data_IF_658026653426
#
_entry.id   IF_658026653426
#
_cell.length_a   1.000
_cell.length_b   1.000
_cell.length_c   1.000
_cell.angle_alpha   90.00
_cell.angle_beta   90.00
_cell.angle_gamma   90.00
#
_symmetry.space_group_name_H-M   'P 1'
#
loop_
_entity.id
_entity.type
_entity.pdbx_description
1 polymer ?
#
# COMPACT_ATOMS: atom_id res chain seq x y z
N UNK A 1 23.74 -19.21 -5.60
CA UNK A 1 22.56 -18.11 -6.42
C UNK A 1 21.37 -18.61 -5.73
N UNK A 2 20.77 -18.25 -4.70
CA UNK A 2 19.65 -18.84 -4.07
C UNK A 2 18.59 -17.74 -5.24
N UNK A 3 17.67 -18.86 -5.91
CA UNK A 3 16.72 -17.85 -6.91
C UNK A 3 15.60 -17.54 -5.70
N UNK A 4 15.50 -16.11 -6.40
CA UNK A 4 14.67 -14.68 -5.86
C UNK A 4 13.63 -15.62 -5.83
N UNK A 5 12.63 -16.42 -4.58
CA UNK A 5 11.61 -17.03 -4.84
C UNK A 5 10.80 -15.18 -5.18
N UNK A 6 9.84 -15.54 -6.62
CA UNK A 6 8.73 -14.95 -6.31
C UNK A 6 7.39 -15.82 -6.31
N UNK A 7 6.50 -14.96 -5.62
CA UNK A 7 5.05 -15.39 -4.95
C UNK A 7 3.58 -14.31 -6.01
N UNK A 8 3.40 -15.57 -6.94
CA UNK A 8 2.56 -15.11 -7.64
C UNK A 8 1.21 -14.55 -6.77
N UNK A 9 0.85 -14.84 -5.59
CA UNK A 9 0.11 -14.30 -5.08
C UNK A 9 -0.09 -13.19 -4.84
N UNK A 10 1.00 -12.47 -4.66
CA UNK A 10 1.11 -11.30 -3.94
C UNK A 10 0.78 -10.42 -5.57
N UNK A 11 1.26 -10.82 -6.85
CA UNK A 11 1.47 -9.44 -7.67
C UNK A 11 -0.96 -10.06 -8.10
N UNK A 12 -1.46 -11.10 -7.54
CA UNK A 12 -2.78 -11.14 -7.82
C UNK A 12 -3.39 -10.21 -6.50
N UNK A 13 -2.94 -10.27 -5.28
CA UNK A 13 -3.32 -9.55 -3.95
C UNK A 13 -3.27 -7.79 -4.78
N UNK A 14 -2.11 -7.90 -5.12
CA UNK A 14 -1.44 -6.53 -5.01
C UNK A 14 -2.97 -5.39 -6.10
N UNK A 15 -3.07 -6.10 -7.58
CA UNK A 15 -3.92 -5.77 -8.55
C UNK A 15 -5.53 -5.51 -7.83
N UNK A 16 -6.10 -6.88 -7.04
CA UNK A 16 -7.13 -6.88 -6.91
C UNK A 16 -7.18 -5.63 -5.64
N UNK A 17 -6.47 -5.68 -4.70
CA UNK A 17 -5.95 -4.52 -4.14
C UNK A 17 -6.41 -3.08 -4.38
N UNK A 18 -5.42 -2.62 -5.77
CA UNK A 18 -5.71 -1.42 -6.41
C UNK A 18 -7.19 -1.41 -7.35
N UNK A 19 -7.29 -2.47 -7.36
CA UNK A 19 -9.09 -2.48 -8.09
C UNK A 19 -10.17 -2.21 -7.11
N UNK A 20 -9.98 -2.30 -5.64
CA UNK A 20 -10.61 -2.21 -4.62
C UNK A 20 -10.92 -0.49 -4.18
N UNK A 21 -9.50 -0.23 -4.49
CA UNK A 21 -8.93 1.33 -3.91
C UNK A 21 -9.71 2.56 -5.60
N UNK A 22 -9.43 1.82 -6.26
CA UNK A 22 -10.02 2.07 -7.51
C UNK A 22 -11.40 2.84 -7.22
N UNK A 23 -12.22 1.76 -7.42
CA UNK A 23 -13.44 1.48 -7.67
C UNK A 23 -14.42 1.97 -6.23
N UNK A 24 -13.55 2.15 -4.65
CA UNK A 24 -13.93 3.06 -3.66
C UNK A 24 -14.00 4.62 -3.78
N UNK A 25 -12.98 5.19 -4.71
CA UNK A 25 -12.95 6.60 -4.92
C UNK A 25 -13.90 6.70 -6.62
N UNK A 26 -14.09 5.95 -7.67
CA UNK A 26 -14.80 6.06 -8.31
C UNK A 26 -16.87 6.08 -8.06
N UNK A 27 -16.64 5.32 -6.73
CA UNK A 27 -18.13 5.68 -5.95
C UNK A 27 -18.03 6.89 -5.49
N UNK A 28 -17.26 7.42 -5.24
CA UNK A 28 -17.91 9.08 -4.73
C UNK A 28 -17.12 10.36 -5.21
N UNK A 29 -16.75 9.82 -6.97
CA UNK A 29 -16.52 10.82 -7.73
C UNK A 29 -17.46 11.92 -8.01
N UNK A 30 -17.51 13.37 -7.72
CA UNK A 30 -18.69 14.39 -8.57
C UNK A 30 -19.32 14.00 -10.23
N UNK A 31 -20.12 14.40 -10.61
CA UNK A 31 -20.02 14.32 -11.69
C UNK A 31 -19.95 16.01 -12.04
N UNK A 32 -19.98 16.71 -11.21
CA UNK A 32 -20.50 18.57 -11.45
C UNK A 32 -19.01 19.50 -11.64
N UNK A 33 -18.17 18.72 -10.67
CA UNK A 33 -16.93 19.38 -10.61
C UNK A 33 -16.00 17.75 -10.21
N UNK A 34 -14.72 18.55 -10.35
CA UNK A 34 -13.22 17.63 -9.94
C UNK A 34 -13.61 17.41 -8.68
N UNK A 35 -14.14 16.70 -8.08
CA UNK A 35 -14.02 16.43 -6.52
C UNK A 35 -14.89 14.98 -5.93
N UNK A 36 -14.29 14.46 -4.66
CA UNK A 36 -14.76 13.87 -4.16
C UNK A 36 -16.53 14.22 -3.28
N UNK A 37 -17.42 13.79 -3.54
CA UNK A 37 -19.05 14.03 -2.95
C UNK A 37 -19.79 12.67 -2.36
N UNK A 38 -20.96 12.82 -1.18
CA UNK A 38 -21.84 12.04 -1.35
C UNK A 38 -22.73 12.19 -1.73
N UNK A 39 -23.53 11.08 -1.76
CA UNK A 39 -25.23 11.92 -2.03
C UNK A 39 -25.36 11.80 -3.84
N UNK A 40 -26.51 12.49 -4.20
CA UNK A 40 -26.78 12.93 -5.45
C UNK A 40 -26.33 13.38 -6.80
N UNK A 41 -24.78 14.01 -6.28
CA UNK A 41 -23.94 14.41 -7.02
C UNK A 41 -22.87 13.62 -7.16
N UNK A 42 -22.77 11.87 -6.99
CA UNK A 42 -22.04 10.84 -7.21
C UNK A 42 -21.88 10.85 -9.00
N UNK A 43 -21.50 10.61 -9.15
CA UNK A 43 -21.25 10.25 -10.74
C UNK A 43 -21.54 8.92 -11.26
N UNK A 44 -21.14 7.82 -10.44
CA UNK A 44 -21.02 6.77 -10.56
C UNK A 44 -22.08 5.73 -8.90
N UNK A 45 -23.22 6.35 -8.64
CA UNK A 45 -24.23 5.21 -7.71
C UNK A 45 -24.21 4.03 -7.87
N UNK A 46 -24.37 3.77 -8.83
CA UNK A 46 -24.28 1.69 -9.15
C UNK A 46 -23.05 1.20 -8.27
N UNK A 47 -21.97 2.12 -8.35
CA UNK A 47 -20.62 1.91 -7.25
C UNK A 47 -20.72 1.68 -5.43
N UNK A 48 -21.93 2.61 -5.40
CA UNK A 48 -22.15 2.72 -4.20
C UNK A 48 -21.50 1.94 -3.00
N UNK A 49 -21.89 0.27 -2.80
CA UNK A 49 -21.42 -0.95 -2.61
C UNK A 49 -19.57 -0.75 -2.16
N UNK A 50 -19.05 -0.19 -2.99
CA UNK A 50 -17.68 -0.22 -2.79
C UNK A 50 -16.98 1.19 -2.03
N UNK A 51 -17.93 2.25 -1.86
CA UNK A 51 -17.68 3.36 -0.93
C UNK A 51 -17.55 2.77 0.18
N UNK A 52 -16.33 3.08 1.08
CA UNK A 52 -15.79 2.95 2.37
C UNK A 52 -15.30 1.21 2.20
N UNK A 53 -16.42 0.78 1.36
CA UNK A 53 -15.31 -1.13 1.72
C UNK A 53 -13.90 -1.47 0.58
N UNK A 54 -13.94 -0.84 -0.35
CA UNK A 54 -13.11 -0.85 -1.44
C UNK A 54 -11.25 -0.23 -0.09
N UNK A 55 -11.73 0.70 0.47
CA UNK A 55 -10.76 1.61 1.08
C UNK A 55 -9.81 0.40 1.76
N UNK A 56 -10.18 -1.05 1.88
CA UNK A 56 -9.37 -2.35 2.65
C UNK A 56 -8.53 -2.87 1.60
N UNK A 57 -8.43 -2.41 0.50
CA UNK A 57 -6.91 -2.49 -0.36
C UNK A 57 -5.80 -1.71 0.00
N UNK A 58 -5.54 -0.43 0.39
CA UNK A 58 -4.73 -0.19 1.52
C UNK A 58 -4.18 -0.80 2.44
N UNK A 59 -5.06 -1.43 3.61
CA UNK A 59 -4.81 -2.45 4.48
C UNK A 59 -4.03 -3.74 4.35
N UNK A 60 -4.52 -4.30 2.57
CA UNK A 60 -4.13 -5.33 2.52
C UNK A 60 -2.77 -4.96 1.19
N UNK A 61 -2.76 -3.79 0.92
CA UNK A 61 -0.63 -3.22 0.38
C UNK A 61 -0.28 -3.36 1.80
N UNK A 62 -0.60 -3.07 2.50
CA UNK A 62 0.02 -2.41 4.03
C UNK A 62 0.98 -4.35 4.43
N UNK A 63 -0.07 -5.36 4.53
CA UNK A 63 0.41 -6.74 4.91
C UNK A 63 1.42 -7.08 3.72
N UNK A 64 1.43 -6.58 2.06
CA UNK A 64 2.13 -7.59 1.39
C UNK A 64 3.26 -6.38 1.37
N UNK A 65 3.54 -5.38 1.69
CA UNK A 65 4.97 -4.18 1.83
C UNK A 65 5.07 -5.10 3.15
N UNK A 66 4.78 -5.58 4.66
CA UNK A 66 5.25 -6.17 5.69
C UNK A 66 5.86 -7.65 4.86
N UNK A 67 5.06 -8.13 4.31
CA UNK A 67 5.80 -9.75 3.96
C UNK A 67 7.23 -9.38 3.14
N UNK A 68 6.69 -8.67 2.11
CA UNK A 68 8.11 -8.35 0.82
C UNK A 68 9.14 -7.49 1.33
N UNK A 69 8.73 -7.50 2.02
CA UNK A 69 9.82 -6.55 2.81
C UNK A 69 10.72 -7.14 3.62
N UNK A 70 10.03 -7.41 4.52
CA UNK A 70 10.94 -8.50 5.59
C UNK A 70 11.96 -9.69 4.90
N UNK A 71 10.96 -10.38 3.87
CA UNK A 71 12.29 -10.82 2.68
C UNK A 71 13.00 -10.24 2.12
N UNK A 72 12.75 -8.84 1.50
CA UNK A 72 14.09 -8.13 1.31
C UNK A 72 14.95 -7.53 2.40
N UNK A 73 14.94 -8.12 3.37
CA UNK A 73 15.47 -7.40 4.85
C UNK A 73 16.48 -8.39 5.26
N UNK A 74 15.81 -9.54 4.56
CA UNK A 74 16.84 -11.23 5.39
C UNK A 74 18.29 -11.14 4.77
N UNK A 75 19.03 -11.67 5.36
CA UNK A 75 20.45 -11.29 4.76
C UNK A 75 21.73 -10.59 6.22
N UNK A 76 22.66 -10.34 5.54
CA UNK A 76 23.15 -9.49 7.06
C UNK A 76 23.05 -8.08 7.45
N UNK A 77 23.54 -7.58 8.43
CA UNK A 77 23.56 -5.82 8.75
C UNK A 77 24.54 -5.17 8.02
N UNK A 78 24.43 -3.99 8.76
CA UNK A 78 25.33 -2.58 8.56
C UNK A 78 25.08 -1.61 7.71
N UNK A 79 25.61 -0.77 7.62
CA UNK A 79 24.99 0.56 6.75
C UNK A 79 25.27 0.39 5.26
N UNK A 80 26.01 -0.70 4.85
CA UNK A 80 26.40 -0.78 2.91
C UNK A 80 24.92 -1.50 2.92
N UNK A 81 24.44 -2.88 3.56
CA UNK A 81 23.26 -3.76 3.97
C UNK A 81 21.88 -2.50 3.72
N UNK A 82 22.32 -1.52 4.59
CA UNK A 82 20.46 -0.71 4.80
C UNK A 82 20.57 -0.02 3.80
N UNK A 83 21.86 0.50 3.26
CA UNK A 83 21.49 1.89 2.19
C UNK A 83 21.24 0.73 0.59
N UNK A 84 21.89 -0.62 0.29
CA UNK A 84 21.59 -1.35 -0.45
C UNK A 84 19.69 -1.61 -0.55
N UNK A 85 19.03 -1.71 0.29
CA UNK A 85 17.86 -1.94 1.01
C UNK A 85 17.16 -0.45 0.37
N UNK A 86 17.59 0.60 1.08
CA UNK A 86 17.23 1.58 0.55
C UNK A 86 16.98 2.05 -0.60
N UNK A 87 18.25 1.97 -1.32
CA UNK A 87 18.25 1.96 -2.77
C UNK A 87 17.26 1.14 -3.54
N UNK A 88 17.62 -0.03 -3.76
CA UNK A 88 16.23 -0.59 -4.23
C UNK A 88 14.56 -0.44 -3.42
N UNK A 89 15.01 0.19 -2.63
CA UNK A 89 13.08 0.61 -2.77
C UNK A 89 12.84 1.84 -3.29
N UNK A 90 14.03 2.86 -2.91
CA UNK A 90 13.84 4.17 -3.56
C UNK A 90 13.83 3.61 -5.44
N UNK A 91 14.47 3.03 -6.05
CA UNK A 91 14.10 2.74 -7.47
C UNK A 91 13.08 2.36 -7.90
N UNK A 92 12.65 1.48 -6.85
CA UNK A 92 11.14 0.47 -7.06
C UNK A 92 9.88 1.78 -7.51
N UNK A 93 9.74 2.68 -6.26
CA UNK A 93 8.98 3.74 -5.60
C UNK A 93 8.85 5.06 -6.92
N UNK A 94 9.62 5.48 -6.61
CA UNK A 94 9.72 6.86 -6.99
C UNK A 94 9.97 7.29 -8.64
N UNK A 95 10.39 6.51 -9.20
CA UNK A 95 9.93 6.89 -10.57
C UNK A 95 8.49 6.76 -11.05
N UNK A 96 7.58 6.03 -10.57
CA UNK A 96 6.42 5.66 -11.00
C UNK A 96 5.72 7.06 -10.19
N UNK A 97 6.29 7.51 -8.83
CA UNK A 97 5.09 8.87 -8.14
C UNK A 97 5.85 9.78 -8.87
N UNK A 98 7.01 10.47 -9.33
CA UNK A 98 7.59 11.23 -9.87
C UNK A 98 6.56 11.80 -11.02
N UNK A 99 6.46 10.31 -12.08
CA UNK A 99 5.87 10.79 -13.04
C UNK A 99 4.01 10.90 -12.75
N UNK A 100 3.70 9.90 -11.99
CA UNK A 100 1.73 10.18 -11.59
C UNK A 100 2.33 11.60 -10.50
N UNK A 101 2.87 11.84 -10.44
CA UNK A 101 2.71 13.51 -9.40
C UNK A 101 2.89 14.55 -10.58
N UNK A 102 3.50 14.25 -11.37
CA UNK A 102 3.44 15.43 -12.93
C UNK A 102 1.96 15.17 -13.47
N UNK A 103 1.70 14.23 -13.69
CA UNK A 103 0.41 13.79 -14.30
C UNK A 103 -0.26 14.63 -13.75
N UNK A 104 -0.71 14.06 -12.49
CA UNK A 104 -1.68 14.66 -11.39
C UNK A 104 -1.56 16.63 -11.19
N UNK A 105 -0.06 16.76 -11.36
CA UNK A 105 -0.06 18.17 -11.38
C UNK A 105 -0.54 18.57 -12.55
N UNK A 106 -0.45 18.15 -13.95
CA UNK A 106 -0.88 18.55 -15.06
C UNK A 106 -2.65 19.07 -15.30
N UNK A 107 -3.03 17.42 -14.67
CA UNK A 107 -4.48 17.34 -14.59
C UNK A 107 -5.37 18.41 -13.88
N UNK A 108 -4.67 18.50 -12.60
CA UNK A 108 -5.67 19.24 -11.61
C UNK A 108 -5.01 21.12 -12.37
N UNK A 109 -4.37 21.43 -12.72
CA UNK A 109 -3.59 22.73 -13.32
C UNK A 109 -4.35 22.99 -14.62
N UNK A 110 -4.97 21.41 -15.41
CA UNK A 110 -5.98 21.98 -16.73
C UNK A 110 -7.16 22.25 -16.37
N UNK A 111 -7.70 21.57 -15.14
CA UNK A 111 -9.00 21.93 -13.99
C UNK A 111 -9.29 23.34 -13.62
N UNK A 112 -8.36 24.03 -13.56
CA UNK A 112 -8.31 25.23 -13.04
C UNK A 112 -7.83 25.49 -11.87
N UNK A 113 -7.24 24.65 -11.22
CA UNK A 113 -6.60 24.76 -9.48
C UNK A 113 -5.84 25.77 -9.51
N UNK A 114 -5.39 26.74 -7.98
CA UNK A 114 -4.39 27.35 -8.63
C UNK A 114 -2.76 26.52 -8.56
N UNK A 115 -2.42 27.12 -9.20
CA UNK A 115 -0.78 26.58 -9.57
C UNK A 115 0.15 26.79 -8.25
N UNK A 116 -0.10 27.87 -7.92
CA UNK A 116 0.77 27.83 -6.50
C UNK A 116 0.59 26.59 -5.26
N UNK A 117 -0.50 26.64 -5.48
CA UNK A 117 -0.59 25.73 -3.89
C UNK A 117 -0.70 24.09 -5.00
N UNK A 118 -0.92 24.13 -6.10
CA UNK A 118 -0.63 22.45 -6.76
C UNK A 118 1.01 22.40 -6.51
N UNK A 119 2.18 23.87 -7.10
CA UNK A 119 3.62 23.09 -6.82
C UNK A 119 4.08 22.98 -5.54
N UNK A 120 3.73 23.46 -4.29
CA UNK A 120 3.65 22.91 -3.00
C UNK A 120 3.12 21.47 -2.54
N UNK A 121 2.11 21.34 -3.31
CA UNK A 121 1.68 20.11 -2.91
C UNK A 121 2.30 18.68 -3.94
N UNK A 122 2.81 19.47 -5.07
CA UNK A 122 3.74 18.47 -6.01
C UNK A 122 4.76 18.44 -4.90
N UNK A 123 5.60 19.43 -4.38
CA UNK A 123 6.96 19.11 -3.88
C UNK A 123 6.56 18.36 -2.78
N UNK A 124 5.82 18.19 -1.62
CA UNK A 124 5.12 17.52 -0.45
C UNK A 124 5.18 15.89 -1.56
N UNK A 125 5.06 15.72 -2.83
CA UNK A 125 4.35 14.20 -2.79
C UNK A 125 5.68 13.62 -2.95
N UNK A 126 6.48 14.45 -4.31
CA UNK A 126 7.99 14.07 -4.69
C UNK A 126 8.54 13.66 -3.61
N UNK A 127 9.00 14.28 -2.55
CA UNK A 127 9.68 13.89 -1.65
C UNK A 127 8.89 13.28 -0.54
N UNK A 128 7.99 12.73 -0.58
CA UNK A 128 7.25 12.14 0.54
C UNK A 128 7.12 12.15 1.53
N UNK A 129 6.63 14.23 1.75
CA UNK A 129 6.50 14.60 3.28
C UNK A 129 5.87 14.17 4.48
N UNK A 130 6.33 14.07 5.75
CA UNK A 130 5.27 13.92 6.31
C UNK A 130 4.12 14.81 6.48
N UNK A 131 4.34 15.96 6.10
CA UNK A 131 2.83 16.77 6.11
C UNK A 131 2.23 16.68 4.75
N UNK A 132 0.62 16.96 4.51
CA UNK A 132 0.24 17.09 3.55
C UNK A 132 -0.07 18.62 3.45
N UNK A 133 -0.87 19.14 2.76
CA UNK A 133 -1.66 17.92 1.57
C UNK A 133 -0.56 17.76 0.70
N UNK A 134 -1.09 16.75 -0.76
CA UNK A 134 -0.49 15.90 -1.49
C UNK A 134 -1.10 16.26 -2.73
N UNK A 135 -0.07 16.31 -3.75
CA UNK A 135 -1.15 16.40 -5.27
C UNK A 135 -2.39 15.54 -5.45
N UNK A 136 -1.88 14.71 -4.92
CA UNK A 136 -2.69 12.88 -5.31
C UNK A 136 -3.22 12.84 -3.79
N UNK A 137 -4.37 12.63 -3.13
CA UNK A 137 -5.08 12.22 -2.15
C UNK A 137 -4.20 10.83 -2.30
N UNK A 138 -3.64 9.85 -2.98
CA UNK A 138 -3.62 8.68 -2.62
C UNK A 138 -2.41 7.95 -1.75
N UNK A 139 -1.32 9.82 -1.79
CA UNK A 139 0.46 9.70 -1.41
C UNK A 139 0.46 9.59 -0.04
N UNK A 140 -0.80 10.15 0.60
CA UNK A 140 -0.40 9.36 2.15
C UNK A 140 -0.17 8.26 2.88
N UNK A 141 -0.80 7.06 1.96
CA UNK A 141 -0.13 5.51 1.80
C UNK A 141 1.06 5.55 1.62
N UNK A 142 1.58 6.09 0.61
CA UNK A 142 3.02 6.18 0.75
C UNK A 142 4.18 6.57 1.99
N UNK A 143 3.78 7.92 2.02
CA UNK A 143 3.94 8.45 3.23
C UNK A 143 4.61 7.17 4.73
N UNK A 144 3.42 6.72 4.66
CA UNK A 144 3.43 5.78 6.16
C UNK A 144 3.76 4.61 5.53
N UNK A 145 4.14 3.98 4.23
CA UNK A 145 4.70 3.06 4.12
C UNK A 145 6.68 3.43 3.85
N UNK A 146 6.80 4.66 3.36
CA UNK A 146 8.36 5.01 3.29
C UNK A 146 9.15 5.33 5.29
N UNK A 147 7.88 5.31 5.81
CA UNK A 147 8.15 5.36 7.17
C UNK A 147 8.46 4.21 8.00
N UNK A 148 7.60 2.98 7.77
CA UNK A 148 7.82 1.91 7.85
C UNK A 148 9.21 0.99 6.99
N UNK A 149 9.91 1.69 5.97
CA UNK A 149 10.94 1.42 5.33
C UNK A 149 11.69 1.91 5.94
N UNK A 150 12.13 3.15 6.50
CA UNK A 150 12.61 3.63 7.44
C UNK A 150 13.20 2.99 8.74
N UNK A 151 12.38 2.45 9.27
CA UNK A 151 12.25 1.66 10.88
C UNK A 151 13.06 0.54 10.06
N UNK A 152 12.64 -0.32 9.16
CA UNK A 152 13.04 -1.70 8.64
C UNK A 152 14.67 -1.22 8.54
N UNK A 153 15.23 -0.35 7.70
CA UNK A 153 16.33 0.62 7.34
C UNK A 153 17.20 0.47 8.62
N UNK A 154 16.50 1.50 9.51
CA UNK A 154 17.09 1.14 10.89
C UNK A 154 17.43 0.23 11.63
N UNK A 155 16.86 -1.03 11.28
CA UNK A 155 16.54 -1.99 12.06
C UNK A 155 18.31 -2.82 11.38
N UNK A 156 17.82 -2.98 10.12
CA UNK A 156 19.26 -3.78 9.51
C UNK A 156 20.01 -2.93 9.75
N UNK A 157 20.62 -1.81 9.53
CA UNK A 157 21.50 -0.63 10.41
C UNK A 157 21.82 -1.43 11.72
N UNK A 158 20.88 -1.77 12.47
CA UNK A 158 21.03 -1.67 14.00
C UNK A 158 21.15 -3.10 14.41
N UNK A 159 21.58 -4.67 13.26
CA UNK A 159 20.83 -5.51 12.96
C UNK A 159 21.71 -6.20 14.08
N UNK A 160 22.97 -5.69 15.26
CA UNK A 160 23.52 -6.21 16.22
C UNK A 160 22.56 -6.39 17.48
N UNK A 161 21.19 -5.83 17.38
CA UNK A 161 20.35 -5.15 18.47
C UNK A 161 19.03 -5.39 17.93
N UNK A 162 18.31 -5.20 16.92
CA UNK A 162 16.91 -5.49 16.81
C UNK A 162 16.73 -6.39 15.74
N UNK A 163 16.12 -7.35 15.85
CA UNK A 163 15.52 -8.43 15.20
C UNK A 163 14.67 -8.41 14.08
N UNK A 164 14.51 -8.93 12.92
CA UNK A 164 13.31 -8.44 12.10
C UNK A 164 11.53 -8.55 12.69
N UNK A 165 12.03 -10.10 13.71
CA UNK A 165 10.69 -10.09 14.75
C UNK A 165 10.36 -9.42 15.79
N UNK A 166 11.62 -8.79 16.68
CA UNK A 166 11.18 -8.10 17.84
C UNK A 166 10.48 -6.44 16.41
N UNK A 167 11.17 -6.18 15.87
CA UNK A 167 10.82 -4.79 15.19
C UNK A 167 9.12 -5.26 14.87
N UNK A 168 8.73 -6.45 14.17
CA UNK A 168 7.10 -7.11 13.98
C UNK A 168 6.55 -6.67 15.64
N UNK A 169 6.98 -6.97 15.96
CA UNK A 169 6.30 -7.37 17.63
C UNK A 169 6.01 -5.60 17.97
N UNK A 170 7.21 -5.15 18.30
CA UNK A 170 6.98 -3.60 18.33
C UNK A 170 6.33 -2.95 17.84
N UNK A 171 6.14 -3.20 16.43
CA UNK A 171 5.26 -2.06 15.60
C UNK A 171 3.57 -2.37 15.73
N UNK A 172 3.62 -4.36 15.67
CA UNK A 172 2.00 -4.71 15.96
C UNK A 172 1.65 -4.34 17.68
N UNK A 173 2.40 -4.49 18.21
CA UNK A 173 2.01 -4.53 19.99
C UNK A 173 1.50 -2.98 19.94
N UNK A 174 2.51 -2.44 19.75
CA UNK A 174 2.12 -0.71 20.15
C UNK A 174 1.46 0.05 19.04
N UNK A 175 0.90 -0.67 17.84
CA UNK A 175 -0.34 -0.20 17.27
C UNK A 175 -1.65 -1.05 17.74
N UNK A 176 -1.58 -2.24 18.39
CA UNK A 176 -2.62 -3.10 19.10
C UNK A 176 -3.16 -2.29 20.13
N UNK A 177 -1.86 -1.50 21.06
CA UNK A 177 -2.40 -0.85 22.16
C UNK A 177 -3.15 0.28 21.84
N UNK A 178 -2.76 0.54 20.95
CA UNK A 178 -3.59 2.18 20.46
C UNK A 178 -4.65 1.93 19.80
N UNK A 179 -4.83 0.38 19.25
CA UNK A 179 -6.00 0.51 18.75
C UNK A 179 -7.08 0.21 19.58
N UNK A 180 -6.31 -0.53 21.10
CA UNK A 180 -7.46 -0.59 22.16
C UNK A 180 -8.19 0.46 22.84
N UNK A 181 -7.20 1.50 22.76
CA UNK A 181 -7.89 2.89 23.34
C UNK A 181 -8.48 3.43 22.44
N UNK A 182 -8.55 3.60 21.18
CA UNK A 182 -9.12 3.60 20.10
C UNK A 182 -10.78 3.17 20.25
N UNK A 183 -10.65 1.98 20.31
CA UNK A 183 -11.78 0.79 20.85
C UNK A 183 -12.53 1.01 21.68
N UNK A 184 -12.09 1.53 22.86
CA UNK A 184 -12.64 1.84 24.07
C UNK A 184 -13.03 3.27 24.60
N UNK A 185 -12.33 3.95 23.63
CA UNK A 185 -13.16 5.43 23.38
C UNK A 185 -14.68 5.38 22.50
N UNK A 186 -14.39 4.90 21.40
CA UNK A 186 -15.40 4.26 20.42
C UNK A 186 -16.70 3.85 20.84
N UNK A 187 -16.43 2.69 21.93
CA UNK A 187 -17.20 2.28 22.88
C UNK A 187 -17.93 2.98 23.39
N UNK A 188 -17.67 4.46 24.52
CA UNK A 188 -18.43 5.66 24.97
C UNK A 188 -19.63 5.35 24.37
N UNK A 189 -20.55 5.89 25.10
CA UNK A 189 -21.81 6.53 25.04
C UNK A 189 -21.86 7.86 24.33
N UNK A 190 -22.30 8.50 23.56
CA UNK A 190 -22.12 9.46 22.63
C UNK A 190 -22.35 10.85 23.72
N UNK A 191 -22.58 10.66 24.68
CA UNK A 191 -22.74 11.67 25.62
C UNK A 191 -21.68 12.06 26.69
N UNK A 192 -20.59 11.13 26.28
CA UNK A 192 -19.40 11.36 27.29
C UNK A 192 -17.89 11.02 26.11
N UNK A 193 -18.39 10.68 25.06
CA UNK A 193 -17.19 10.28 24.39
C UNK A 193 -16.53 11.62 24.16
N UNK A 194 -15.08 11.71 24.26
CA UNK A 194 -14.36 12.66 24.39
C UNK A 194 -13.99 12.91 22.55
N UNK A 195 -14.89 13.49 21.75
CA UNK A 195 -14.86 13.91 20.26
C UNK A 195 -13.33 14.28 20.19
N UNK A 196 -12.60 15.53 20.78
CA UNK A 196 -11.40 16.11 21.11
C UNK A 196 -10.24 15.38 21.36
N UNK A 197 -10.39 14.33 22.09
CA UNK A 197 -9.62 13.38 22.58
C UNK A 197 -9.57 12.45 20.75
N UNK A 198 -10.96 12.24 20.64
CA UNK A 198 -10.70 10.96 19.56
C UNK A 198 -9.81 11.65 18.03
N UNK A 199 -10.52 12.83 17.91
CA UNK A 199 -10.12 13.94 16.83
C UNK A 199 -8.43 14.10 16.77
N UNK A 200 -7.79 14.28 18.38
CA UNK A 200 -6.16 14.23 18.45
C UNK A 200 -5.74 13.26 18.10
N UNK A 201 -6.52 12.17 18.39
CA UNK A 201 -5.48 10.64 17.95
C UNK A 201 -5.54 10.42 16.41
N UNK A 202 -6.81 10.74 16.18
CA UNK A 202 -6.80 10.62 14.36
C UNK A 202 -6.01 11.05 13.59
N UNK A 203 -5.27 12.26 14.26
CA UNK A 203 -4.45 13.01 13.46
C UNK A 203 -3.36 12.33 12.13
N UNK A 204 -2.96 12.96 11.19
CA UNK A 204 -1.69 12.36 10.69
C UNK A 204 -0.44 11.52 11.39
N UNK A 205 -0.10 12.30 12.22
CA UNK A 205 1.28 11.85 13.34
C UNK A 205 0.77 10.64 13.70
N UNK A 206 -0.18 9.78 14.24
CA UNK A 206 -0.12 8.76 14.43
C UNK A 206 -0.45 7.79 13.41
N UNK A 207 0.05 8.19 12.21
CA UNK A 207 -0.02 7.43 10.95
C UNK A 207 1.29 6.98 11.09
N UNK A 208 2.23 7.95 10.90
CA UNK A 208 3.18 8.35 11.03
C UNK A 208 4.34 7.10 11.87
N UNK A 209 3.66 7.31 13.23
CA UNK A 209 4.43 6.93 14.39
C UNK A 209 3.87 4.82 13.89
N UNK A 210 3.31 4.90 12.67
CA UNK A 210 2.52 3.55 12.67
C UNK A 210 1.65 2.92 13.60
N UNK A 211 1.42 4.31 14.69
CA UNK A 211 0.09 3.47 15.28
C UNK A 211 -1.50 3.03 15.14
N UNK A 212 -1.68 3.51 14.14
CA UNK A 212 -2.13 3.71 12.77
C UNK A 212 -1.34 2.50 11.81
N UNK A 213 -2.38 1.81 10.98
CA UNK A 213 -2.07 0.63 10.36
C UNK A 213 -0.95 -0.40 10.76
N UNK A 214 0.09 -0.20 11.73
CA UNK A 214 1.51 -0.85 12.14
C UNK A 214 0.77 -2.41 11.95
N UNK A 215 -0.52 -2.64 13.00
CA UNK A 215 -0.87 -3.88 13.19
C UNK A 215 -0.92 -4.75 11.57
N UNK A 216 -1.00 -4.43 10.77
CA UNK A 216 -1.38 -4.78 8.35
C UNK A 216 0.57 -4.91 8.47
N UNK A 217 1.09 -4.27 8.55
CA UNK A 217 2.74 -3.93 8.62
C UNK A 217 3.15 -5.80 9.09
N UNK A 218 2.84 -5.48 10.34
CA UNK A 218 3.51 -6.18 11.24
C UNK A 218 3.20 -7.87 10.99
N UNK A 219 1.57 -8.10 10.40
CA UNK A 219 0.92 -9.46 9.95
C UNK A 219 1.84 -9.79 9.26
N UNK A 220 2.18 -8.96 8.11
CA UNK A 220 2.79 -9.28 6.86
C UNK A 220 4.26 -10.06 7.20
N UNK A 221 4.80 -9.33 8.19
CA UNK A 221 6.03 -9.78 8.22
C UNK A 221 6.15 -10.67 9.09
N UNK A 222 5.41 -11.25 10.01
CA UNK A 222 4.95 -12.52 10.66
C UNK A 222 4.72 -13.38 9.94
N UNK A 223 3.89 -13.39 9.01
CA UNK A 223 4.00 -14.04 8.08
C UNK A 223 5.27 -14.94 6.93
N UNK A 224 5.49 -14.01 6.64
CA UNK A 224 6.96 -14.29 5.94
C UNK A 224 8.27 -14.96 6.81
N UNK A 225 8.08 -14.60 8.39
CA UNK A 225 8.96 -15.25 9.37
C UNK A 225 8.58 -16.65 9.75
N UNK A 226 7.51 -16.71 9.15
CA UNK A 226 6.43 -18.42 9.71
C UNK A 226 7.41 -19.22 8.26
N UNK A 227 7.15 -18.84 6.73
CA UNK A 227 7.46 -19.25 5.82
C UNK A 227 9.31 -19.82 6.00
N UNK A 228 9.56 -18.85 6.61
CA UNK A 228 10.92 -18.93 5.91
C UNK A 228 12.19 -19.66 7.55
N UNK A 229 11.11 -19.54 8.34
CA UNK A 229 11.80 -20.39 9.57
C UNK A 229 12.14 -19.35 10.58
N UNK A 230 11.83 -18.59 10.28
CA UNK A 230 12.40 -17.18 11.43
C UNK A 230 13.62 -16.94 10.37
N UNK A 231 14.05 -15.37 11.19
CA UNK A 231 15.51 -14.95 11.14
C UNK A 231 16.79 -15.35 12.19
N UNK A 232 16.37 -16.40 12.37
CA UNK A 232 17.55 -17.38 13.24
C UNK A 232 17.59 -16.87 15.27
N UNK A 233 16.89 -15.67 14.89
CA UNK A 233 16.88 -15.16 16.38
C UNK A 233 15.49 -15.41 17.70
N UNK A 234 14.80 -15.53 16.59
CA UNK A 234 13.41 -15.82 16.78
C UNK A 234 13.54 -17.29 18.10
N UNK A 235 13.12 -16.67 19.74
CA UNK A 235 13.27 -18.51 20.17
C UNK A 235 11.84 -18.93 20.11
N UNK A 236 11.02 -18.18 19.15
CA UNK A 236 9.41 -18.39 19.44
C UNK A 236 9.24 -19.34 18.17
N UNK A 237 8.81 -20.40 18.68
CA UNK A 237 8.36 -21.49 17.63
C UNK A 237 6.97 -21.01 17.07
N UNK A 238 6.77 -21.90 15.99
CA UNK A 238 6.09 -21.67 14.66
C UNK A 238 4.39 -21.30 15.35
N UNK A 239 4.12 -21.82 16.38
CA UNK A 239 2.91 -21.86 16.81
C UNK A 239 2.42 -20.33 17.53
N UNK A 240 3.44 -19.75 18.30
CA UNK A 240 3.44 -18.66 18.58
C UNK A 240 3.05 -17.31 17.82
N UNK A 241 4.29 -17.51 16.53
CA UNK A 241 4.41 -16.80 15.49
C UNK A 241 2.70 -16.60 15.08
N UNK A 242 2.11 -18.13 14.86
CA UNK A 242 0.70 -17.93 14.51
C UNK A 242 -0.21 -17.54 15.17
N UNK A 243 0.17 -17.45 16.58
CA UNK A 243 -0.55 -16.83 17.24
C UNK A 243 -0.79 -15.14 17.41
N UNK A 244 0.68 -14.91 17.11
CA UNK A 244 0.81 -13.77 16.74
C UNK A 244 0.13 -12.92 15.22
N UNK A 245 0.27 -13.68 14.39
CA UNK A 245 -0.97 -13.83 12.78
C UNK A 245 -2.09 -13.08 13.16
N UNK A 246 -2.77 -14.13 14.44
CA UNK A 246 -4.15 -14.00 14.78
C UNK A 246 -4.59 -12.67 15.43
N UNK A 247 -3.34 -12.58 16.44
CA UNK A 247 -3.40 -11.34 17.20
C UNK A 247 -3.90 -9.84 16.26
N UNK A 248 -2.47 -9.68 15.50
CA UNK A 248 -2.64 -8.59 14.87
C UNK A 248 -3.54 -8.65 13.87
N UNK A 249 -4.03 -9.93 13.11
CA UNK A 249 -5.04 -10.13 12.20
C UNK A 249 -6.40 -9.86 12.82
N UNK A 250 -6.73 -10.00 14.19
CA UNK A 250 -7.77 -9.26 14.44
C UNK A 250 -7.80 -8.14 15.13
N UNK A 251 -6.83 -7.31 15.88
CA UNK A 251 -7.09 -6.21 15.67
C UNK A 251 -7.13 -4.75 14.43
N UNK A 252 -6.52 -5.92 13.26
CA UNK A 252 -6.58 -5.36 12.03
C UNK A 252 -8.19 -5.03 11.68
N UNK A 253 -8.86 -5.89 11.89
CA UNK A 253 -10.49 -6.22 11.60
C UNK A 253 -10.81 -5.21 12.69
N UNK A 254 -10.33 -4.84 14.04
CA UNK A 254 -11.00 -3.63 14.71
C UNK A 254 -10.62 -1.83 14.16
N UNK A 255 -9.30 -2.33 13.79
CA UNK A 255 -9.12 -0.90 12.81
C UNK A 255 -10.13 -0.50 11.59
N UNK A 256 -10.94 -1.54 10.82
CA UNK A 256 -11.09 -1.63 9.45
C UNK A 256 -12.68 -1.05 10.59
N UNK A 257 -12.52 -1.81 11.46
CA UNK A 257 -14.28 -1.65 11.60
C UNK A 257 -14.64 -0.09 12.63
N UNK A 258 -13.48 0.49 12.77
CA UNK A 258 -12.93 1.63 13.30
C UNK A 258 -13.37 3.15 11.90
N UNK A 259 -12.31 2.49 10.88
CA UNK A 259 -12.06 3.45 9.98
C UNK A 259 -13.30 3.57 9.20
N UNK A 260 -14.33 2.42 9.00
CA UNK A 260 -15.74 3.12 7.98
C UNK A 260 -16.85 4.02 9.05
N UNK A 261 -16.59 4.77 8.58
CA UNK A 261 -17.79 5.61 9.12
C UNK A 261 -19.19 5.25 8.49
N UNK A 262 -19.62 4.27 8.05
CA UNK A 262 -20.32 3.61 7.47
C UNK A 262 -21.89 2.70 8.27
N UNK A 263 -22.80 2.64 7.75
CA UNK A 263 -23.56 1.27 8.29
C UNK A 263 -22.73 -0.15 8.71
N UNK A 264 -23.88 -0.84 9.53
CA UNK A 264 -22.70 -2.07 10.04
C UNK A 264 -22.68 -3.09 8.86
N UNK A 265 -23.53 -2.93 7.67
CA UNK A 265 -23.34 -4.14 6.76
C UNK A 265 -22.31 -3.59 6.06
N UNK A 266 -21.82 -2.45 5.70
CA UNK A 266 -20.54 -2.20 5.02
C UNK A 266 -19.24 -2.34 5.23
N UNK A 267 -19.37 -2.21 6.99
CA UNK A 267 -18.15 -2.77 8.36
C UNK A 267 -17.83 -4.26 8.04
N UNK A 268 -19.05 -4.79 8.09
CA UNK A 268 -18.98 -6.32 8.14
C UNK A 268 -18.24 -7.05 7.06
N UNK A 269 -18.74 -6.13 5.65
CA UNK A 269 -18.53 -6.90 4.29
C UNK A 269 -17.24 -6.04 3.84
N UNK A 270 -16.65 -4.90 4.08
CA UNK A 270 -14.95 -5.00 4.09
C UNK A 270 -14.08 -5.85 5.16
N UNK A 271 -14.70 -6.57 6.70
CA UNK A 271 -13.74 -7.14 7.32
C UNK A 271 -13.89 -8.66 6.34
N UNK A 272 -15.01 -9.45 5.72
CA UNK A 272 -15.44 -10.21 4.93
C UNK A 272 -14.08 -10.05 3.67
N UNK A 273 -14.11 -9.13 3.27
CA UNK A 273 -13.09 -9.44 2.29
C UNK A 273 -11.96 -9.08 2.50
N UNK A 274 -11.42 -8.57 3.90
CA UNK A 274 -9.79 -8.63 4.19
C UNK A 274 -9.42 -9.49 4.55
N UNK A 275 -10.44 -10.81 5.30
CA UNK A 275 -10.68 -11.75 5.92
C UNK A 275 -10.23 -13.25 5.09
N UNK A 276 -10.96 -12.75 3.67
CA UNK A 276 -10.76 -13.66 2.40
C UNK A 276 -8.90 -13.02 1.76
N UNK A 277 -8.93 -12.10 1.82
CA UNK A 277 -7.45 -11.29 1.12
C UNK A 277 -6.53 -12.08 2.03
N UNK A 278 -6.29 -12.10 3.06
CA UNK A 278 -5.51 -12.82 4.13
C UNK A 278 -5.45 -14.29 4.66
N UNK A 279 -6.84 -15.00 4.15
CA UNK A 279 -6.63 -16.57 3.78
C UNK A 279 -6.05 -16.76 2.24
N UNK A 280 -6.34 -15.80 1.21
CA UNK A 280 -5.48 -16.23 -0.05
C UNK A 280 -4.14 -16.21 -0.15
N UNK A 281 -3.87 -14.77 0.88
CA UNK A 281 -2.19 -14.75 1.05
C UNK A 281 -1.88 -15.86 1.54
N UNK A 282 -2.33 -15.87 2.93
CA UNK A 282 -1.59 -17.22 3.62
C UNK A 282 -1.53 -18.51 2.48
N UNK A 283 -2.58 -19.31 1.84
CA UNK A 283 -2.57 -20.44 0.94
C UNK A 283 -1.60 -20.42 -0.04
N UNK A 284 -1.50 -18.68 -0.66
CA UNK A 284 -0.60 -18.54 -1.89
C UNK A 284 0.73 -18.81 -1.28
N UNK A 285 1.09 -18.74 0.15
CA UNK A 285 2.29 -18.51 0.45
C UNK A 285 2.74 -19.99 0.77
N UNK A 286 1.52 -20.90 1.48
CA UNK A 286 1.92 -22.35 1.57
C UNK A 286 1.87 -23.11 0.30
N UNK A 287 1.19 -22.63 -0.69
CA UNK A 287 1.16 -24.07 -1.70
C UNK A 287 2.10 -22.76 -2.86
N UNK A 288 2.81 -21.96 -2.92
CA UNK A 288 3.25 -21.12 -4.00
C UNK A 288 4.04 -22.26 -4.97
N UNK A 289 4.48 -23.22 -4.88
CA UNK A 289 5.24 -24.42 -5.95
C UNK A 289 3.86 -24.82 -6.47
N UNK A 290 3.27 -25.35 -6.03
CA UNK A 290 1.68 -25.74 -6.97
C UNK A 290 0.73 -24.82 -8.00
N UNK A 291 0.92 -23.33 -7.28
CA UNK A 291 0.35 -22.47 -8.39
C UNK A 291 1.18 -22.22 -9.13
N UNK A 292 2.77 -21.74 -9.27
CA UNK A 292 3.88 -21.47 -9.81
C UNK A 292 3.54 -22.80 -10.80
N UNK A 293 3.60 -24.08 -10.66
CA UNK A 293 2.93 -24.97 -11.81
C UNK A 293 2.13 -24.76 -12.75
N UNK A 294 1.14 -24.53 -12.47
CA UNK A 294 -0.36 -24.26 -12.90
C UNK A 294 -0.30 -23.20 -13.73
N UNK A 295 0.56 -21.69 -13.30
CA UNK A 295 0.64 -20.54 -13.77
C UNK A 295 1.54 -20.15 -14.99
N UNK A 296 2.74 -21.10 -14.97
CA UNK A 296 4.24 -21.38 -15.78
C UNK A 296 3.95 -20.57 -16.91
N UNK A 297 2.62 -21.01 -17.91
CA UNK A 297 2.05 -20.45 -19.31
C UNK A 297 1.67 -19.02 -18.85
N UNK A 298 1.58 -18.37 -18.10
CA UNK A 298 1.08 -17.13 -17.52
C UNK A 298 1.84 -16.08 -17.02
N UNK A 299 2.99 -16.48 -16.41
CA UNK A 299 3.99 -16.30 -15.67
C UNK A 299 4.19 -14.83 -15.69
N UNK A 300 4.33 -14.14 -17.48
CA UNK A 300 4.79 -12.99 -17.67
C UNK A 300 3.12 -12.00 -17.56
N UNK A 301 2.69 -12.57 -17.66
CA UNK A 301 1.02 -11.81 -17.75
C UNK A 301 0.86 -11.73 -16.38
N UNK A 302 1.23 -12.57 -15.49
CA UNK A 302 0.55 -12.32 -13.63
C UNK A 302 1.53 -11.51 -13.86
N UNK A 303 2.82 -11.29 -13.34
CA UNK A 303 3.50 -10.24 -13.19
C UNK A 303 3.70 -8.70 -14.20
N UNK A 304 3.24 -8.99 -15.39
CA UNK A 304 2.66 -7.66 -15.68
C UNK A 304 1.30 -7.00 -14.89
N UNK A 305 0.26 -7.76 -14.75
CA UNK A 305 -0.85 -6.99 -13.94
C UNK A 305 -0.39 -6.82 -12.34
N UNK A 306 0.91 -7.40 -12.44
CA UNK A 306 1.23 -6.90 -10.60
C UNK A 306 2.05 -5.84 -10.75
N UNK A 307 2.79 -5.77 -11.96
CA UNK A 307 3.70 -4.15 -11.85
C UNK A 307 2.39 -3.02 -12.47
N UNK A 308 1.59 -3.46 -13.07
CA UNK A 308 0.50 -2.36 -13.52
C UNK A 308 -0.39 -1.81 -12.51
N UNK A 309 0.01 -2.64 -11.23
CA UNK A 309 -1.23 -2.21 -10.08
C UNK A 309 -0.69 -1.17 -9.43
N UNK A 310 0.56 -0.75 -9.41
CA UNK A 310 1.21 0.40 -8.53
C UNK A 310 1.14 1.83 -9.26
N UNK A 311 1.17 1.85 -10.49
CA UNK A 311 0.57 3.02 -11.32
C UNK A 311 -0.94 3.19 -11.25
N UNK A 312 -1.51 1.85 -11.81
CA UNK A 312 -2.87 2.13 -11.62
C UNK A 312 -3.36 2.72 -10.20
N UNK A 313 -2.78 2.40 -8.91
CA UNK A 313 -2.84 3.08 -7.63
C UNK A 313 -2.58 4.51 -7.96
N UNK A 314 -1.40 4.91 -8.19
CA UNK A 314 -1.20 6.58 -8.29
C UNK A 314 -1.89 7.22 -9.02
N UNK A 315 -2.46 6.83 -10.59
CA UNK A 315 -3.05 8.05 -11.08
C UNK A 315 -4.82 7.46 -11.12
N UNK A 316 -5.21 6.94 -10.41
CA UNK A 316 -6.45 6.53 -10.17
C UNK A 316 -7.36 7.70 -10.08
N UNK A 317 -7.33 8.62 -8.43
CA UNK A 317 -6.93 9.52 -7.78
C UNK A 317 -7.47 10.78 -8.56
N UNK A 318 -6.61 11.63 -8.32
CA UNK A 318 -6.48 13.29 -9.17
C UNK A 318 -7.21 13.33 -10.99
N UNK A 319 -6.79 12.16 -11.31
CA UNK A 319 -6.47 12.14 -12.56
C UNK A 319 -7.90 11.63 -13.28
N UNK A 320 -8.34 10.70 -12.32
CA UNK A 320 -10.08 9.69 -12.28
C UNK A 320 -10.96 11.23 -11.84
N UNK A 321 -10.83 12.20 -10.51
CA UNK A 321 -11.78 12.93 -10.46
C UNK A 321 -11.83 13.47 -11.86
N UNK A 322 -10.85 14.10 -12.59
CA UNK A 322 -11.06 15.13 -13.71
C UNK A 322 -11.30 14.67 -15.25
N UNK A 323 -10.69 13.14 -15.57
CA UNK A 323 -11.43 12.84 -16.59
C UNK A 323 -13.15 12.68 -16.10
N UNK A 324 -13.56 12.27 -15.13
CA UNK A 324 -14.85 11.83 -14.79
C UNK A 324 -15.74 12.59 -15.01
N UNK A 325 -15.11 14.50 -14.30
CA UNK A 325 -15.79 15.74 -14.08
C UNK A 325 -15.95 15.90 -15.71
N UNK A 326 -14.46 16.38 -16.50
CA UNK A 326 -14.64 16.15 -18.11
C UNK A 326 -15.40 15.55 -19.08
N UNK A 327 -15.80 14.07 -19.14
CA UNK A 327 -16.09 13.41 -19.96
C UNK A 327 -18.01 13.85 -19.14
N UNK A 328 -18.35 14.06 -18.21
CA UNK A 328 -20.20 14.26 -17.78
C UNK A 328 -20.39 15.73 -18.29
N UNK A 329 -18.71 16.75 -18.35
CA UNK A 329 -19.19 18.50 -18.82
C UNK A 329 -19.01 18.28 -20.29
N UNK A 330 -18.92 17.04 -21.08
CA UNK A 330 -18.97 16.77 -22.44
C UNK A 330 -20.32 16.14 -23.31
N UNK A 331 -21.06 15.97 -22.05
CA UNK A 331 -22.54 14.88 -22.06
C UNK A 331 -22.79 13.59 -22.21
N UNK A 332 -21.80 12.81 -21.69
CA UNK A 332 -21.58 11.73 -22.21
C UNK A 332 -22.42 10.80 -20.46
N UNK A 333 -22.77 9.98 -21.13
CA UNK A 333 -24.42 8.98 -20.35
C UNK A 333 -22.99 8.22 -19.45
N UNK A 334 -23.73 8.32 -18.29
CA UNK A 334 -23.05 7.29 -17.02
C UNK A 334 -22.48 6.27 -17.20
N UNK A 335 -22.87 4.94 -18.44
CA UNK A 335 -22.27 4.46 -18.61
C UNK A 335 -20.91 4.38 -19.29
N UNK A 336 -20.95 4.79 -20.47
CA UNK A 336 -19.71 5.68 -21.14
C UNK A 336 -18.54 6.49 -20.28
N UNK A 337 -19.19 7.50 -19.79
CA UNK A 337 -18.49 7.91 -18.69
C UNK A 337 -17.43 6.89 -18.12
N UNK A 338 -18.34 6.24 -17.63
CA UNK A 338 -17.23 5.01 -16.78
C UNK A 338 -16.17 4.23 -17.23
N UNK A 339 -16.92 3.68 -18.60
CA UNK A 339 -15.86 3.06 -19.00
C UNK A 339 -14.29 3.95 -19.89
N UNK A 340 -14.81 4.94 -20.09
CA UNK A 340 -14.12 5.71 -20.76
C UNK A 340 -13.08 6.32 -19.48
N UNK A 341 -13.31 6.77 -18.46
CA UNK A 341 -12.54 6.87 -17.09
C UNK A 341 -11.58 5.94 -16.75
N UNK A 342 -12.24 4.43 -16.96
CA UNK A 342 -11.22 3.38 -16.72
C UNK A 342 -10.06 3.14 -17.58
N UNK A 343 -10.57 3.11 -19.05
CA UNK A 343 -9.45 3.08 -19.98
C UNK A 343 -8.53 3.81 -19.99
N UNK A 344 -9.14 4.91 -19.96
CA UNK A 344 -8.14 6.31 -19.61
C UNK A 344 -7.01 6.71 -18.46
N UNK A 345 -7.66 6.20 -17.33
CA UNK A 345 -6.53 5.64 -16.29
C UNK A 345 -5.51 4.30 -16.45
N UNK A 346 -6.57 3.01 -16.84
CA UNK A 346 -5.51 2.45 -17.43
C UNK A 346 -4.23 2.40 -18.48
N UNK A 347 -5.16 3.74 -19.13
CA UNK A 347 -4.03 3.96 -20.18
C UNK A 347 -3.29 4.68 -20.07
N UNK A 348 -3.58 5.65 -19.35
CA UNK A 348 -2.17 6.29 -18.55
C UNK A 348 -1.20 5.38 -17.47
N UNK A 349 -1.80 4.85 -17.07
CA UNK A 349 -0.99 3.74 -15.93
C UNK A 349 0.11 2.72 -16.63
N UNK A 350 -0.21 2.16 -18.03
CA UNK A 350 0.35 1.35 -18.95
C UNK A 350 1.26 2.02 -19.16
N UNK A 351 1.27 3.67 -20.06
CA UNK A 351 2.53 4.80 -19.89
C UNK A 351 3.44 5.13 -19.26
N UNK A 352 2.89 5.22 -17.45
CA UNK A 352 3.61 5.70 -16.94
C UNK A 352 4.48 4.32 -16.35
N UNK A 353 3.65 2.96 -16.20
CA UNK A 353 4.91 1.60 -16.22
C UNK A 353 5.45 1.13 -17.41
N UNK A 354 5.58 1.71 -18.64
CA UNK A 354 6.63 1.44 -19.78
C UNK A 354 7.66 2.72 -19.10
N UNK A 355 7.59 3.63 -19.16
CA UNK A 355 8.42 4.87 -18.53
C UNK A 355 9.27 4.91 -17.18
N UNK A 356 8.40 4.41 -16.39
CA UNK A 356 9.13 3.83 -14.80
C UNK A 356 10.59 2.57 -14.99
N UNK A 357 9.71 2.01 -16.39
CA UNK A 357 11.14 0.48 -16.78
C UNK A 357 12.18 1.35 -16.89
N UNK A 358 12.18 1.97 -17.71
CA UNK A 358 13.11 2.82 -18.40
C UNK A 358 13.75 3.54 -17.74
N UNK A 359 13.41 4.02 -16.82
CA UNK A 359 13.99 4.82 -15.81
C UNK A 359 14.86 3.76 -15.01
N UNK A 360 13.86 2.88 -14.25
CA UNK A 360 14.79 1.88 -13.47
C UNK A 360 15.83 1.15 -14.02
N UNK A 361 15.82 1.28 -15.23
CA UNK A 361 16.63 0.07 -16.06
C UNK A 361 18.06 1.35 -16.77
N UNK A 362 17.53 2.15 -16.85
CA UNK A 362 18.48 3.26 -16.56
C UNK A 362 19.55 3.23 -15.71
N UNK A 363 18.83 3.72 -14.02
CA UNK A 363 19.55 4.07 -13.19
C UNK A 363 20.17 2.51 -12.88
N UNK A 364 20.08 1.34 -13.62
CA UNK A 364 20.47 -0.49 -12.44
C UNK A 364 21.77 -0.23 -13.01
N UNK A 365 21.72 0.63 -14.42
CA UNK A 365 23.41 0.38 -15.67
C UNK A 365 24.05 1.10 -15.41
N UNK A 366 23.71 2.44 -14.63
CA UNK A 366 24.94 3.29 -13.82
C UNK A 366 25.17 2.67 -12.51
N UNK A 367 25.00 1.57 -11.90
CA UNK A 367 25.70 0.96 -11.02
C UNK A 367 26.50 -0.36 -11.69
N UNK A 368 28.03 -0.37 -10.72
CA UNK A 368 29.22 -1.30 -10.53
C UNK A 368 28.17 -2.54 -9.86
N UNK A 369 28.21 -3.59 -11.00
CA UNK A 369 28.00 -5.20 -10.20
C UNK A 369 28.99 -5.15 -9.58
N UNK A 370 28.85 -5.84 -7.97
CA UNK A 370 29.44 -6.11 -7.51
C UNK A 370 30.59 -7.00 -7.78
N UNK A 371 31.50 -6.67 -7.70
CA UNK A 371 33.00 -8.24 -9.01
C UNK A 371 32.25 -9.10 -7.65
N UNK A 372 32.22 -10.34 -8.14
CA UNK A 372 32.44 -11.49 -7.80
C UNK A 372 33.52 -11.62 -7.03
N UNK A 373 33.73 -12.10 -5.91
CA UNK A 373 34.43 -12.43 -5.42
C UNK A 373 35.18 -13.52 -6.07
N UNK A 374 36.25 -13.74 -6.69
CA UNK A 374 37.31 -14.26 -7.18
C UNK A 374 37.72 -14.95 -5.95
N UNK A 375 37.24 -16.63 -6.32
CA UNK A 375 37.69 -17.45 -5.09
C UNK A 375 39.22 -17.15 -5.28
N UNK A 376 40.40 -16.82 -4.54
CA UNK A 376 41.62 -16.70 -3.92
C UNK A 376 41.85 -18.17 -3.42
N UNK A 377 41.54 -18.94 -4.10
CA UNK A 377 42.08 -20.37 -3.49
C UNK A 377 43.18 -20.85 -5.12
N UNK A 378 44.26 -20.40 -5.28
CA UNK A 378 45.34 -20.58 -5.52
C UNK A 378 46.67 -19.20 -4.91
N UNK A 379 46.97 -20.32 -3.86
CA UNK A 379 48.58 -21.39 -3.85
C UNK A 379 48.65 -21.88 -2.32
#
# INVERSE_FOLDING_TARGET
MERNVHYHVMDFLRIFAALLVLLNHFATFAWSRASVTEGSDVAFGFLSAFAGLGAVGVEVFFVISGFVIAMSALGEGGASQALRFARMRATRILPALWLSALVSLAARTLYGEDFSHLLMDFGRSVTLSPKGPYIDGVVWSLVVEAVFYVLVAASILSRFRLSLYDLAKIIGFSSSAYLLILSGLHLLPPSIRPEEAISVLSRFPFKLLLLQHGVFFATGMILFLVRNGGDGRSEMGHAGKTVLILFFGCMGTAEIFISIERGYAYKTAAVIVWLMCMCAMAAGIRYNEFIKCKILDYDNFVRYIGGISYPVYLNHYSVGMVVVWWLFSLGFSTPIAFVLSMLCVLGLSMAVMSLEKRIQNAIRRGFPRPEAKRDQMAV
#
